data_IF_478524743130
#
_entry.id   IF_478524743130
#
_cell.length_a   1.000
_cell.length_b   1.000
_cell.length_c   1.000
_cell.angle_alpha   90.00
_cell.angle_beta   90.00
_cell.angle_gamma   90.00
#
_symmetry.space_group_name_H-M   'P 1'
#
loop_
_entity.id
_entity.type
_entity.pdbx_description
1 polymer ?
#
# COMPACT_ATOMS: atom_id res chain seq x y z
N UNK A 1 46.00 -11.68 -7.05
CA UNK A 1 45.32 -13.29 -6.80
C UNK A 1 43.81 -12.05 -6.19
N UNK A 2 43.23 -11.93 -7.28
CA UNK A 2 41.51 -11.05 -6.88
C UNK A 2 40.58 -11.69 -6.38
N UNK A 3 40.51 -11.71 -5.12
CA UNK A 3 39.63 -11.81 -4.02
C UNK A 3 38.43 -11.23 -3.51
N UNK A 4 37.91 -10.10 -4.92
CA UNK A 4 37.10 -9.07 -4.97
C UNK A 4 35.75 -9.07 -5.67
N UNK A 5 36.20 -9.69 -6.20
CA UNK A 5 34.83 -10.24 -7.73
C UNK A 5 33.54 -11.12 -7.08
N UNK A 6 33.70 -11.39 -5.60
CA UNK A 6 33.04 -12.27 -4.93
C UNK A 6 31.37 -11.75 -5.46
N UNK A 7 30.67 -11.90 -6.15
CA UNK A 7 28.43 -12.26 -6.03
C UNK A 7 28.47 -10.65 -5.80
N UNK A 8 27.88 -10.08 -6.52
CA UNK A 8 27.22 -9.31 -6.97
C UNK A 8 26.47 -10.34 -8.18
N UNK A 9 25.58 -11.24 -8.13
CA UNK A 9 24.77 -11.90 -8.78
C UNK A 9 23.84 -10.63 -9.30
N UNK A 10 24.11 -10.59 -10.59
CA UNK A 10 22.92 -9.28 -11.32
C UNK A 10 21.64 -9.73 -11.11
N UNK A 11 20.70 -9.38 -10.51
CA UNK A 11 19.39 -10.23 -10.21
C UNK A 11 18.67 -10.01 -11.03
N UNK A 12 18.32 -11.00 -12.19
CA UNK A 12 17.59 -11.14 -13.14
C UNK A 12 16.14 -10.55 -12.90
N UNK A 13 15.68 -9.91 -14.17
CA UNK A 13 14.53 -9.01 -14.20
C UNK A 13 13.36 -9.56 -13.68
N UNK A 14 13.43 -10.60 -13.85
CA UNK A 14 11.79 -11.82 -13.84
C UNK A 14 12.05 -11.93 -12.00
N UNK A 15 13.50 -12.15 -11.40
CA UNK A 15 13.00 -12.13 -10.13
C UNK A 15 13.24 -11.33 -9.15
N UNK A 16 13.33 -9.70 -9.80
CA UNK A 16 13.18 -8.33 -9.09
C UNK A 16 11.19 -7.94 -9.23
N UNK A 17 10.82 -8.60 -10.04
CA UNK A 17 9.19 -8.64 -10.33
C UNK A 17 8.55 -9.13 -9.45
N UNK A 18 8.93 -10.69 -9.15
CA UNK A 18 8.67 -11.64 -8.17
C UNK A 18 8.36 -10.66 -6.89
N UNK A 19 10.15 -10.31 -6.58
CA UNK A 19 9.96 -9.95 -5.30
C UNK A 19 9.57 -8.65 -4.59
N UNK A 20 9.48 -7.41 -5.96
CA UNK A 20 8.40 -6.65 -5.75
C UNK A 20 7.19 -6.67 -5.39
N UNK A 21 6.21 -7.66 -6.62
CA UNK A 21 4.96 -8.01 -6.15
C UNK A 21 5.00 -8.92 -4.77
N UNK A 22 5.95 -9.93 -4.27
CA UNK A 22 5.99 -10.34 -2.95
C UNK A 22 6.11 -9.30 -1.77
N UNK A 23 6.95 -8.61 -1.80
CA UNK A 23 7.40 -7.10 -1.05
C UNK A 23 5.34 -7.08 -0.98
N UNK A 24 4.99 -6.43 -1.83
CA UNK A 24 3.69 -5.14 -1.76
C UNK A 24 2.69 -6.33 -1.14
N UNK A 25 2.11 -7.60 -1.71
CA UNK A 25 1.62 -8.33 -1.06
C UNK A 25 1.55 -8.92 0.17
N UNK A 26 2.97 -8.99 0.82
CA UNK A 26 3.15 -9.12 1.98
C UNK A 26 2.83 -8.03 3.31
N UNK A 27 2.61 -6.85 2.42
CA UNK A 27 1.85 -5.86 3.00
C UNK A 27 0.48 -6.01 3.35
N UNK A 28 -0.13 -6.31 2.46
CA UNK A 28 -1.84 -6.64 2.37
C UNK A 28 -1.77 -8.24 3.64
N UNK A 29 -0.82 -9.14 3.49
CA UNK A 29 -0.92 -10.20 4.44
C UNK A 29 -1.07 -9.82 5.84
N UNK A 30 -0.06 -8.58 6.13
CA UNK A 30 0.37 -8.07 7.24
C UNK A 30 -0.99 -7.35 8.20
N UNK A 31 -1.64 -6.17 6.96
CA UNK A 31 -3.19 -5.67 7.44
C UNK A 31 -3.90 -6.84 7.65
N UNK A 32 -4.02 -7.76 6.80
CA UNK A 32 -4.99 -8.97 6.64
C UNK A 32 -5.17 -9.70 7.91
N UNK A 33 -4.18 -9.81 8.82
CA UNK A 33 -4.25 -10.55 10.44
C UNK A 33 -4.53 -9.66 11.35
N UNK A 34 -5.17 -8.15 10.89
CA UNK A 34 -5.64 -7.47 11.89
C UNK A 34 -7.45 -6.67 11.21
N UNK A 35 -7.43 -7.09 9.96
CA UNK A 35 -8.45 -6.81 9.76
C UNK A 35 -9.38 -7.74 9.33
N UNK A 36 -8.71 -9.22 9.01
CA UNK A 36 -9.93 -10.25 9.20
C UNK A 36 -10.77 -10.30 10.30
N UNK A 37 -10.09 -10.68 11.56
CA UNK A 37 -10.69 -10.95 12.97
C UNK A 37 -11.28 -9.71 13.21
N UNK A 38 -11.43 -8.50 13.06
CA UNK A 38 -11.99 -7.59 13.33
C UNK A 38 -13.10 -7.31 12.22
N UNK A 39 -12.89 -7.61 11.17
CA UNK A 39 -14.50 -7.74 10.57
C UNK A 39 -15.59 -8.66 11.09
N UNK A 40 -14.80 -9.25 11.34
CA UNK A 40 -15.61 -11.11 12.31
C UNK A 40 -16.34 -10.17 13.80
N UNK A 41 -15.80 -9.48 14.38
CA UNK A 41 -16.01 -9.42 15.80
C UNK A 41 -17.33 -8.63 15.91
N UNK A 42 -17.57 -8.45 17.16
CA UNK A 42 -18.92 -7.67 17.91
C UNK A 42 -18.87 -6.36 17.47
N UNK A 43 -17.85 -5.94 17.78
CA UNK A 43 -17.37 -3.92 17.67
C UNK A 43 -17.49 -3.72 15.99
N UNK A 44 -16.96 -4.40 14.57
CA UNK A 44 -16.98 -3.82 13.69
C UNK A 44 -18.73 -4.42 13.22
N UNK A 45 -19.63 -5.51 13.69
CA UNK A 45 -20.51 -5.42 13.62
C UNK A 45 -21.77 -4.36 14.04
N UNK A 46 -21.30 -3.21 15.00
CA UNK A 46 -21.82 -2.44 15.73
C UNK A 46 -21.50 -0.71 15.27
N UNK A 47 -20.65 -1.13 14.49
CA UNK A 47 -20.51 0.06 13.81
C UNK A 47 -21.66 0.67 12.71
N UNK A 48 -22.13 1.70 13.09
CA UNK A 48 -23.06 2.36 12.21
C UNK A 48 -22.21 2.73 10.61
N UNK A 49 -22.28 1.69 9.63
CA UNK A 49 -21.86 1.74 8.00
C UNK A 49 -22.27 2.85 7.08
N UNK A 50 -21.29 4.08 6.65
CA UNK A 50 -22.12 4.89 5.49
C UNK A 50 -22.89 4.14 4.67
N UNK A 51 -23.88 5.28 3.90
CA UNK A 51 -24.19 4.84 2.72
C UNK A 51 -23.87 3.80 1.84
N UNK A 52 -22.53 4.88 1.15
CA UNK A 52 -21.69 3.92 -0.03
C UNK A 52 -20.71 3.07 0.76
N UNK A 53 -21.02 1.99 1.76
CA UNK A 53 -19.81 1.19 2.17
C UNK A 53 -19.85 0.06 1.69
N UNK A 54 -19.08 -0.07 0.73
CA UNK A 54 -18.94 -1.76 -0.28
C UNK A 54 -19.41 -3.04 0.48
N UNK A 55 -19.73 -3.94 -0.79
CA UNK A 55 -19.86 -5.15 0.27
C UNK A 55 -18.68 -5.74 0.67
N UNK A 56 -18.12 -6.51 1.85
CA UNK A 56 -17.36 -6.90 2.59
C UNK A 56 -16.48 -7.83 1.37
N UNK A 57 -16.91 -8.84 0.81
CA UNK A 57 -16.49 -9.20 -0.30
C UNK A 57 -15.44 -8.25 -1.01
N UNK A 58 -15.81 -7.32 -1.38
CA UNK A 58 -15.10 -6.73 -2.95
C UNK A 58 -13.83 -5.69 -1.86
N UNK A 59 -13.32 -6.18 -1.31
CA UNK A 59 -12.32 -5.26 -0.04
C UNK A 59 -10.73 -6.01 -0.10
N UNK A 60 -11.21 -7.41 -0.58
CA UNK A 60 -10.01 -8.33 -0.95
C UNK A 60 -9.58 -8.23 -2.18
N UNK A 61 -10.35 -8.97 -3.10
CA UNK A 61 -10.04 -8.38 -4.87
C UNK A 61 -9.62 -6.93 -5.30
N UNK A 62 -10.35 -5.84 -4.67
CA UNK A 62 -9.73 -4.37 -5.23
C UNK A 62 -8.13 -4.46 -4.10
N UNK A 63 -7.84 -5.25 -2.81
CA UNK A 63 -6.66 -4.71 -2.17
C UNK A 63 -5.40 -5.61 -2.95
N UNK A 64 -6.02 -7.08 -3.23
CA UNK A 64 -5.07 -7.67 -3.82
C UNK A 64 -4.65 -7.21 -5.28
N UNK A 65 -5.40 -6.75 -6.43
CA UNK A 65 -5.17 -6.02 -7.50
C UNK A 65 -4.34 -4.90 -7.24
N UNK A 66 -4.83 -3.92 -6.47
CA UNK A 66 -3.88 -2.69 -6.02
C UNK A 66 -2.35 -2.81 -5.60
N UNK A 67 -2.16 -4.06 -5.13
CA UNK A 67 -1.27 -4.80 -4.30
C UNK A 67 -0.16 -4.89 -5.49
N UNK A 68 -0.97 -5.86 -6.70
CA UNK A 68 -0.13 -6.37 -7.33
C UNK A 68 0.30 -5.25 -8.94
N UNK A 69 -0.54 -4.32 -8.57
CA UNK A 69 -0.19 -2.67 -9.23
C UNK A 69 0.84 -2.24 -8.76
N UNK A 70 0.89 -2.38 -7.27
CA UNK A 70 2.04 -1.57 -6.75
C UNK A 70 3.44 -2.00 -7.01
N UNK A 71 3.34 -3.71 -7.09
CA UNK A 71 4.45 -4.62 -7.18
C UNK A 71 5.44 -4.28 -8.90
N UNK A 72 4.01 -4.17 -9.99
CA UNK A 72 4.99 -3.82 -11.03
C UNK A 72 5.33 -2.82 -10.96
N UNK A 73 4.71 -1.63 -10.31
CA UNK A 73 4.87 -0.47 -10.50
C UNK A 73 6.27 0.37 -9.84
N UNK A 74 6.74 -0.30 -8.53
CA UNK A 74 8.24 -0.84 -8.40
C UNK A 74 8.76 -1.33 -8.86
N UNK A 75 8.56 -2.57 -9.27
CA UNK A 75 9.57 -3.25 -10.18
C UNK A 75 9.74 -2.42 -11.57
N UNK A 76 9.08 -1.84 -12.01
CA UNK A 76 9.60 -0.45 -13.63
C UNK A 76 10.48 0.66 -12.86
N UNK A 77 10.62 0.51 -11.33
CA UNK A 77 12.11 1.82 -11.25
C UNK A 77 12.85 0.88 -10.79
N UNK A 78 12.86 -0.04 -10.17
CA UNK A 78 13.92 -1.02 -9.37
C UNK A 78 14.93 -1.41 -11.19
N UNK A 79 14.08 -1.46 -12.12
CA UNK A 79 15.11 -2.15 -12.94
C UNK A 79 15.63 -1.15 -13.97
N UNK A 80 15.10 0.30 -13.48
CA UNK A 80 15.71 1.71 -14.34
C UNK A 80 17.28 1.99 -13.39
N UNK A 81 18.05 3.00 -14.67
CA UNK A 81 19.25 3.15 -14.36
C UNK A 81 18.71 4.43 -14.04
N UNK A 82 18.24 5.05 -13.28
CA UNK A 82 17.98 5.94 -12.84
C UNK A 82 18.61 6.81 -11.86
N UNK A 83 19.04 8.08 -11.36
CA UNK A 83 19.67 7.93 -10.07
C UNK A 83 18.74 8.54 -9.16
N UNK A 84 17.33 8.69 -9.04
CA UNK A 84 16.57 8.80 -8.39
C UNK A 84 15.49 7.98 -7.91
N UNK A 85 16.63 6.95 -8.25
CA UNK A 85 15.37 5.06 -8.29
C UNK A 85 15.93 5.29 -6.41
N UNK A 86 16.89 5.42 -5.95
CA UNK A 86 17.05 5.24 -4.42
C UNK A 86 15.89 5.96 -3.61
N UNK A 87 15.47 7.27 -3.51
CA UNK A 87 14.65 8.29 -3.21
C UNK A 87 13.37 8.02 -3.44
N UNK A 88 12.95 6.95 -4.28
CA UNK A 88 12.28 6.59 -5.25
C UNK A 88 11.23 5.65 -4.07
N UNK A 89 12.36 4.74 -4.33
CA UNK A 89 12.10 3.17 -3.97
C UNK A 89 12.26 3.68 -2.16
N UNK A 90 12.29 4.30 -1.25
CA UNK A 90 12.46 4.64 -0.14
C UNK A 90 10.82 5.16 0.14
N UNK A 91 10.58 5.86 -0.86
CA UNK A 91 9.23 6.53 -0.79
C UNK A 91 7.89 5.58 -0.39
N UNK A 92 8.19 4.75 -1.80
CA UNK A 92 7.63 3.35 -1.78
C UNK A 92 7.67 2.63 -0.60
N UNK A 93 8.60 2.31 0.00
CA UNK A 93 8.61 1.76 1.37
C UNK A 93 7.90 2.30 2.11
N UNK A 94 7.92 3.68 2.62
CA UNK A 94 7.58 4.40 3.27
C UNK A 94 5.38 4.04 3.54
N UNK A 95 5.51 4.39 2.28
CA UNK A 95 3.91 4.71 1.71
C UNK A 95 3.04 3.10 2.14
N UNK A 96 4.25 2.09 1.99
CA UNK A 96 3.69 0.58 2.55
C UNK A 96 3.59 0.06 3.31
N UNK A 97 4.64 0.76 4.32
CA UNK A 97 4.47 0.88 5.68
C UNK A 97 3.18 1.28 6.60
N UNK A 98 3.23 2.83 5.88
CA UNK A 98 2.12 3.70 6.35
C UNK A 98 0.93 2.40 5.95
N UNK A 99 0.55 1.91 5.14
CA UNK A 99 -1.10 1.35 4.58
C UNK A 99 -0.67 0.01 5.33
N UNK A 100 0.23 -0.47 6.48
CA UNK A 100 0.00 -1.68 6.88
C UNK A 100 -0.86 -1.31 8.45
N UNK A 101 -0.15 0.05 9.40
CA UNK A 101 -0.14 0.73 9.51
C UNK A 101 -1.40 1.24 10.03
N UNK A 102 -2.12 1.64 9.21
CA UNK A 102 -3.39 1.80 8.95
C UNK A 102 -4.48 0.76 9.70
N UNK A 103 -4.03 -0.14 8.93
CA UNK A 103 -4.85 -1.17 9.39
C UNK A 103 -4.57 -1.50 10.97
N UNK A 104 -3.55 -1.79 11.46
CA UNK A 104 -3.23 -1.88 12.57
C UNK A 104 -4.08 -0.80 13.37
N UNK A 105 -3.93 0.19 13.16
CA UNK A 105 -4.62 1.24 14.01
C UNK A 105 -6.30 1.32 14.01
N UNK A 106 -6.75 0.66 12.74
CA UNK A 106 -8.29 0.91 12.16
C UNK A 106 -9.08 -0.31 13.33
N UNK A 107 -8.45 -1.60 12.72
CA UNK A 107 -8.74 -2.51 12.94
C UNK A 107 -8.28 -3.43 14.03
N UNK A 108 -6.68 -3.31 14.44
CA UNK A 108 -6.39 -3.80 15.56
C UNK A 108 -6.46 -3.17 16.49
N UNK A 109 -6.81 -1.69 16.71
CA UNK A 109 -6.41 -0.76 17.98
C UNK A 109 -8.18 -0.47 18.06
N UNK A 110 -9.31 -0.57 16.93
CA UNK A 110 -10.26 -0.26 16.95
C UNK A 110 -10.70 0.94 17.38
N UNK A 111 -9.31 2.06 16.36
CA UNK A 111 -9.35 3.65 16.67
C UNK A 111 -9.35 4.06 15.39
N UNK A 112 -10.74 4.37 14.84
CA UNK A 112 -11.19 5.06 13.56
C UNK A 112 -10.99 6.59 13.41
N UNK A 113 -10.65 6.83 14.48
CA UNK A 113 -10.08 8.71 14.99
C UNK A 113 -8.50 8.69 14.68
N UNK A 114 -8.05 7.33 15.34
CA UNK A 114 -6.50 7.74 14.91
C UNK A 114 -5.99 7.19 13.44
N UNK A 115 -6.63 6.31 13.07
CA UNK A 115 -6.51 5.78 11.65
C UNK A 115 -6.89 6.57 10.91
N UNK A 116 -7.70 8.06 10.97
CA UNK A 116 -8.30 9.05 10.18
C UNK A 116 -6.81 9.93 9.93
N UNK A 117 -6.39 9.97 11.11
CA UNK A 117 -5.08 11.02 10.94
C UNK A 117 -3.94 10.47 10.28
N UNK A 118 -3.57 8.83 10.52
CA UNK A 118 -2.81 8.44 10.06
C UNK A 118 -2.99 7.83 8.42
N UNK A 119 -3.82 8.06 7.53
CA UNK A 119 -4.91 8.19 6.34
C UNK A 119 -4.37 9.09 5.39
N UNK A 120 -4.13 10.20 6.12
CA UNK A 120 -3.90 11.78 6.00
C UNK A 120 -2.39 11.61 5.13
N UNK A 121 -1.44 10.83 6.19
CA UNK A 121 0.11 10.57 5.71
C UNK A 121 -0.07 9.84 4.84
N UNK A 122 -0.81 8.86 4.84
CA UNK A 122 -0.79 7.42 4.11
C UNK A 122 -1.00 8.48 2.34
N UNK A 123 -1.84 8.84 2.54
CA UNK A 123 -2.57 9.76 1.14
C UNK A 123 -1.11 10.42 0.87
N UNK A 124 -0.89 11.58 1.39
CA UNK A 124 0.91 12.02 1.21
C UNK A 124 2.18 11.61 0.57
N UNK A 125 2.07 10.40 1.47
CA UNK A 125 3.26 9.40 1.12
C UNK A 125 3.13 8.79 -0.38
N UNK A 126 1.57 7.76 -0.62
CA UNK A 126 1.55 7.95 -1.94
C UNK A 126 1.63 9.16 -3.24
N UNK A 127 1.33 10.13 -3.03
CA UNK A 127 1.12 11.51 -3.80
C UNK A 127 3.05 11.56 -4.05
N UNK A 128 3.55 11.98 -3.26
CA UNK A 128 4.41 11.73 -3.02
C UNK A 128 5.80 10.74 -3.64
N UNK A 129 5.50 9.53 -3.51
CA UNK A 129 5.60 8.40 -4.66
C UNK A 129 5.23 8.40 -6.22
N UNK A 130 4.16 8.88 -6.11
CA UNK A 130 3.71 8.94 -7.87
C UNK A 130 4.56 10.29 -8.37
N UNK A 131 4.72 11.13 -8.03
CA UNK A 131 5.68 12.25 -8.50
C UNK A 131 7.03 11.66 -8.29
N UNK A 132 7.40 11.24 -7.35
CA UNK A 132 8.85 10.48 -7.68
C UNK A 132 9.18 9.65 -8.83
N UNK A 133 7.62 8.36 -8.88
CA UNK A 133 7.98 7.43 -9.71
C UNK A 133 7.54 8.35 -11.21
N UNK A 134 6.70 9.41 -11.20
CA UNK A 134 6.59 9.74 -12.66
C UNK A 134 8.06 10.30 -13.24
N UNK A 135 9.06 10.85 -12.42
CA UNK A 135 10.39 11.41 -12.77
C UNK A 135 10.83 10.27 -13.49
N UNK A 136 11.15 9.49 -13.65
CA UNK A 136 11.31 8.19 -13.82
C UNK A 136 10.70 7.21 -14.68
N UNK A 137 9.44 6.92 -14.29
CA UNK A 137 8.94 5.97 -15.76
C UNK A 137 7.14 6.21 -15.04
N UNK A 138 6.79 6.98 -15.96
CA UNK A 138 5.12 7.36 -16.31
C UNK A 138 4.65 6.01 -16.32
N UNK A 139 4.52 5.35 -16.78
CA UNK A 139 3.34 3.78 -16.48
C UNK A 139 3.80 3.46 -15.12
N UNK A 140 5.05 3.35 -14.38
CA UNK A 140 5.54 3.19 -12.92
C UNK A 140 4.62 3.95 -12.10
N UNK A 141 4.30 5.35 -12.30
CA UNK A 141 3.68 6.23 -11.85
C UNK A 141 1.35 5.93 -11.84
N UNK A 142 1.66 6.03 -13.08
CA UNK A 142 0.39 5.58 -13.74
C UNK A 142 -0.46 4.38 -12.98
N UNK A 143 0.46 3.07 -12.77
CA UNK A 143 0.05 2.11 -12.01
C UNK A 143 -0.50 2.15 -10.70
N UNK A 144 -0.03 3.72 -9.84
CA UNK A 144 -0.56 3.87 -8.38
C UNK A 144 -1.48 4.71 -8.69
N UNK A 145 -2.36 5.28 -9.81
CA UNK A 145 -2.98 6.26 -9.74
C UNK A 145 -4.60 5.43 -9.20
N UNK A 146 -4.65 4.20 -9.68
CA UNK A 146 -6.19 3.19 -9.04
C UNK A 146 -5.51 3.43 -7.58
N UNK A 147 -4.77 2.84 -6.72
CA UNK A 147 -4.37 3.06 -5.63
C UNK A 147 -4.83 4.30 -4.79
N UNK A 148 -4.21 5.05 -5.46
CA UNK A 148 -4.54 6.52 -4.38
C UNK A 148 -6.27 7.48 -4.78
N UNK A 149 -7.17 7.11 -5.76
CA UNK A 149 -8.35 7.07 -6.00
C UNK A 149 -9.30 6.32 -4.48
N UNK A 150 -8.32 4.55 -4.39
CA UNK A 150 -9.05 3.59 -3.20
C UNK A 150 -8.77 4.63 -2.31
N UNK A 151 -7.56 5.01 -1.94
CA UNK A 151 -7.56 5.32 -0.59
C UNK A 151 -8.06 6.89 -0.36
N UNK A 152 -7.71 7.52 -1.36
CA UNK A 152 -8.89 8.60 -1.56
C UNK A 152 -10.50 8.17 -0.82
N UNK A 153 -11.36 7.14 -1.32
CA UNK A 153 -12.76 6.64 -1.18
C UNK A 153 -12.36 5.94 0.50
N UNK A 154 -11.19 5.27 0.71
CA UNK A 154 -11.30 5.43 2.11
C UNK A 154 -10.93 5.62 3.65
N UNK A 155 -10.59 6.99 3.04
CA UNK A 155 -10.29 8.01 3.72
C UNK A 155 -11.94 8.84 3.68
N UNK A 156 -12.60 8.90 3.07
CA UNK A 156 -14.28 9.38 3.10
C UNK A 156 -14.78 8.19 4.17
N UNK A 157 -14.95 6.64 3.69
CA UNK A 157 -15.10 5.71 4.74
C UNK A 157 -15.35 6.15 6.09
N UNK A 158 -13.65 5.73 6.07
CA UNK A 158 -12.65 6.35 7.68
C UNK A 158 -13.77 7.24 8.37
N UNK A 159 -13.34 8.68 7.89
CA UNK A 159 -14.26 9.86 8.03
C UNK A 159 -15.76 9.63 8.52
N UNK A 160 -16.48 8.97 7.90
CA UNK A 160 -17.51 8.58 7.90
C UNK A 160 -17.84 7.54 9.57
N UNK A 161 -17.22 6.42 8.97
CA UNK A 161 -17.54 6.02 10.34
C UNK A 161 -17.05 6.39 11.74
N UNK A 162 -16.17 7.61 11.65
CA UNK A 162 -15.56 7.93 12.69
C UNK A 162 -16.33 9.24 13.38
N UNK A 163 -17.62 9.62 12.04
CA UNK A 163 -18.67 10.73 12.70
C UNK A 163 -19.41 9.68 12.84
N UNK A 164 -20.13 9.23 12.48
CA UNK A 164 -21.41 8.43 13.07
C UNK A 164 -21.12 7.51 14.13
N UNK A 165 -19.88 7.31 14.62
CA UNK A 165 -19.78 6.34 16.22
C UNK A 165 -19.26 7.06 16.90
#
# INVERSE_FOLDING_TARGET
MEFGQMIFMKINNTFKLIIAVGVSLLAGVVGSLFTTPAVQSVWYAELVMPALNPPAWLFGPVWTTLYILMGISLWLIWKSDAREKRKAVWLFGIQLTLNAIWSIIFFGLHNPGGALIEIVFLWLAILATIIAFAKISKPAAWLLVPYILWVSFATYLNYSIYVLN
#
